data_IF_031778959579
#
_entry.id   IF_031778959579
#
_cell.length_a   1.000
_cell.length_b   1.000
_cell.length_c   1.000
_cell.angle_alpha   90.00
_cell.angle_beta   90.00
_cell.angle_gamma   90.00
#
_symmetry.space_group_name_H-M   'P 1'
#
loop_
_entity.id
_entity.type
_entity.pdbx_description
1 polymer ?
#
# COMPACT_ATOMS: atom_id res chain seq x y z
N UNK A 1 -23.08 15.16 9.36
CA UNK A 1 -22.32 15.22 8.51
C UNK A 1 -23.17 15.42 6.58
N UNK A 2 -22.68 16.15 6.69
CA UNK A 2 -23.48 16.26 5.26
C UNK A 2 -22.76 15.78 4.42
N UNK A 3 -24.00 14.61 3.80
CA UNK A 3 -22.87 13.47 2.33
C UNK A 3 -22.58 14.56 1.53
N UNK A 4 -21.54 14.38 0.40
CA UNK A 4 -20.74 14.91 -0.29
C UNK A 4 -21.87 14.08 -1.67
N UNK A 5 -22.88 14.76 -2.07
CA UNK A 5 -23.31 14.32 -2.97
C UNK A 5 -22.75 14.66 -4.62
N UNK A 6 -22.12 14.00 -4.57
CA UNK A 6 -21.20 14.40 -5.79
C UNK A 6 -19.72 12.76 -6.17
N UNK A 7 -20.08 12.71 -7.98
CA UNK A 7 -19.04 11.76 -8.49
C UNK A 7 -18.16 12.61 -8.70
N UNK A 8 -17.29 12.22 -7.93
CA UNK A 8 -15.37 12.45 -8.34
C UNK A 8 -15.29 11.68 -9.54
N UNK A 9 -14.81 12.09 -10.67
CA UNK A 9 -13.91 11.50 -12.02
C UNK A 9 -12.57 11.67 -11.68
N UNK A 10 -12.15 10.77 -11.84
CA UNK A 10 -10.42 10.40 -11.70
C UNK A 10 -10.60 9.57 -13.04
N UNK A 11 -10.26 10.14 -14.42
CA UNK A 11 -10.13 9.64 -15.81
C UNK A 11 -9.21 8.98 -15.64
N UNK A 12 -7.80 9.16 -15.08
CA UNK A 12 -6.46 8.29 -14.90
C UNK A 12 -5.91 7.67 -13.69
N UNK A 13 -4.79 6.59 -13.64
CA UNK A 13 -4.85 6.40 -12.86
C UNK A 13 -2.89 7.63 -12.34
N UNK A 14 -3.00 8.31 -11.30
CA UNK A 14 -2.22 9.05 -11.11
C UNK A 14 -1.59 9.21 -9.84
N UNK A 15 -0.84 10.62 -9.47
CA UNK A 15 -0.50 11.14 -8.40
C UNK A 15 -1.16 12.86 -8.17
N UNK A 16 -2.80 12.70 -7.29
CA UNK A 16 -3.39 13.80 -7.53
C UNK A 16 -3.67 14.75 -6.28
N UNK A 17 -3.33 16.00 -6.40
CA UNK A 17 -3.53 16.67 -5.43
C UNK A 17 -5.38 16.88 -5.14
N UNK A 18 -5.55 16.65 -3.76
CA UNK A 18 -7.08 16.22 -2.88
C UNK A 18 -6.79 17.39 -2.31
N UNK A 19 -8.25 18.71 -2.31
CA UNK A 19 -8.47 19.43 -1.20
C UNK A 19 -8.82 18.18 -0.14
N UNK A 20 -9.20 18.98 1.05
CA UNK A 20 -9.69 18.25 3.02
C UNK A 20 -11.29 17.16 2.09
N UNK A 21 -11.79 18.22 1.44
CA UNK A 21 -13.02 17.55 0.86
C UNK A 21 -13.20 16.70 0.32
N UNK A 22 -12.34 16.48 -0.94
CA UNK A 22 -11.90 15.84 -2.02
C UNK A 22 -11.19 14.31 -1.32
N UNK A 23 -9.75 14.51 -0.52
CA UNK A 23 -9.87 13.54 0.20
C UNK A 23 -10.36 12.57 1.38
N UNK A 24 -11.18 13.33 2.34
CA UNK A 24 -12.31 12.93 2.92
C UNK A 24 -13.12 12.04 1.91
N UNK A 25 -13.72 12.62 1.09
CA UNK A 25 -14.33 11.77 0.11
C UNK A 25 -14.00 10.61 -0.59
N UNK A 26 -12.33 10.90 -0.89
CA UNK A 26 -11.47 9.62 -1.10
C UNK A 26 -11.63 8.46 -0.35
N UNK A 27 -10.74 8.93 0.92
CA UNK A 27 -11.01 8.09 2.36
C UNK A 27 -11.97 7.42 2.83
N UNK A 28 -13.41 7.70 2.38
CA UNK A 28 -14.29 7.01 3.37
C UNK A 28 -15.80 6.50 1.75
N UNK A 29 -15.03 6.82 0.59
CA UNK A 29 -16.17 6.09 -0.59
C UNK A 29 -16.14 4.36 -0.57
N UNK A 30 -17.34 3.91 -0.54
CA UNK A 30 -17.39 2.47 -0.64
C UNK A 30 -18.18 2.06 -1.84
N UNK A 31 -18.33 2.67 -2.81
CA UNK A 31 -19.63 2.84 -3.94
C UNK A 31 -19.24 1.51 -4.76
N UNK A 32 -17.93 1.39 -5.48
CA UNK A 32 -17.37 0.83 -6.34
C UNK A 32 -16.48 -0.43 -5.88
N UNK A 33 -15.98 -0.24 -4.47
CA UNK A 33 -14.96 -1.42 -3.84
C UNK A 33 -14.85 -1.57 -2.56
N UNK A 34 -14.27 -2.33 -2.10
CA UNK A 34 -14.30 -3.27 -0.94
C UNK A 34 -13.92 -2.52 0.37
N UNK A 35 -14.39 -2.68 1.50
CA UNK A 35 -13.82 -2.08 2.92
C UNK A 35 -12.28 -1.90 2.97
N UNK A 36 -11.55 -3.50 2.47
CA UNK A 36 -10.10 -3.45 2.26
C UNK A 36 -9.42 -2.37 0.99
N UNK A 37 -10.32 -2.08 0.47
CA UNK A 37 -9.86 -0.91 -0.53
C UNK A 37 -9.93 0.48 0.48
N UNK A 38 -10.81 0.55 1.07
CA UNK A 38 -11.16 1.71 1.65
C UNK A 38 -9.85 1.79 2.77
N UNK A 39 -9.73 1.00 3.45
CA UNK A 39 -8.38 0.79 4.75
C UNK A 39 -7.50 0.90 4.17
N UNK A 40 -6.83 0.89 2.43
CA UNK A 40 -6.13 1.33 1.96
C UNK A 40 -5.91 2.59 1.40
N UNK A 41 -7.13 3.32 0.82
CA UNK A 41 -7.48 5.15 0.88
C UNK A 41 -7.02 5.40 1.98
N UNK A 42 -7.56 4.92 3.09
CA UNK A 42 -7.35 5.70 4.27
C UNK A 42 -5.94 6.28 4.34
N UNK A 43 -5.07 4.73 4.17
CA UNK A 43 -3.88 4.94 4.76
C UNK A 43 -2.75 5.37 3.54
N UNK A 44 -3.29 5.40 2.32
CA UNK A 44 -2.71 6.57 1.31
C UNK A 44 -3.10 8.15 2.04
N UNK A 45 -4.13 8.39 2.31
CA UNK A 45 -4.30 9.82 2.74
C UNK A 45 -3.50 9.63 3.91
N UNK A 46 -3.46 9.39 5.02
CA UNK A 46 -2.19 9.41 5.86
C UNK A 46 -0.98 9.74 5.43
N UNK A 47 -0.55 8.96 4.73
CA UNK A 47 0.68 8.82 3.99
C UNK A 47 1.15 10.07 3.31
N UNK A 48 0.00 10.86 2.52
CA UNK A 48 0.36 12.10 1.76
C UNK A 48 -0.01 13.22 2.82
N UNK A 49 -0.83 12.94 3.90
CA UNK A 49 -0.35 13.95 4.62
C UNK A 49 0.57 14.12 5.52
N UNK A 50 1.34 13.04 5.91
CA UNK A 50 2.87 12.94 6.66
C UNK A 50 3.25 13.69 5.30
N UNK A 51 3.34 13.14 4.45
CA UNK A 51 4.73 13.96 3.11
C UNK A 51 4.22 15.65 3.23
N UNK A 52 3.02 16.29 2.95
CA UNK A 52 2.98 17.43 2.92
C UNK A 52 3.32 18.17 4.40
N UNK A 53 3.41 17.47 5.38
CA UNK A 53 3.87 17.76 6.90
C UNK A 53 5.29 17.96 7.18
N UNK A 54 5.81 17.33 6.55
CA UNK A 54 7.72 17.26 6.36
C UNK A 54 7.49 17.96 5.14
N UNK A 55 7.57 17.86 4.15
CA UNK A 55 7.41 19.53 2.99
C UNK A 55 7.48 20.72 3.82
N UNK A 56 6.29 21.17 4.15
CA UNK A 56 5.53 22.58 4.45
C UNK A 56 6.46 22.80 6.09
N UNK A 57 7.00 21.86 7.04
CA UNK A 57 7.81 22.34 8.30
C UNK A 57 6.74 22.38 9.09
N UNK A 58 5.27 21.91 8.94
CA UNK A 58 3.99 22.31 9.80
C UNK A 58 4.53 21.47 11.38
N UNK A 59 5.32 21.01 11.60
CA UNK A 59 5.78 20.24 12.71
C UNK A 59 5.90 21.60 13.75
N UNK A 60 6.87 22.96 13.18
CA UNK A 60 6.78 23.59 14.00
C UNK A 60 5.72 24.54 14.82
N UNK A 61 4.93 24.68 13.99
CA UNK A 61 3.15 24.82 13.69
C UNK A 61 2.49 24.09 14.79
N UNK A 62 2.52 23.21 15.07
CA UNK A 62 1.96 22.24 15.99
C UNK A 62 1.37 22.72 17.47
N UNK A 63 2.19 23.84 17.89
CA UNK A 63 1.63 24.28 19.12
C UNK A 63 0.47 25.52 18.43
N UNK A 64 0.25 25.99 17.72
CA UNK A 64 -0.34 26.82 17.33
C UNK A 64 -1.79 26.44 16.70
N UNK A 65 -1.69 24.84 16.20
CA UNK A 65 -2.64 24.42 15.64
C UNK A 65 -3.46 23.16 16.50
N UNK A 66 -2.45 23.07 18.16
CA UNK A 66 -2.98 21.90 18.79
C UNK A 66 -4.30 22.36 19.48
N UNK A 67 -5.42 23.03 19.32
CA UNK A 67 -6.57 23.48 19.58
C UNK A 67 -7.29 22.74 18.72
N UNK A 68 -7.03 23.37 17.72
CA UNK A 68 -7.82 22.72 16.11
C UNK A 68 -7.92 20.89 16.28
N UNK A 69 -6.97 20.48 16.60
CA UNK A 69 -6.40 18.94 16.24
C UNK A 69 -6.91 18.79 17.38
N UNK A 70 -7.02 18.74 18.58
CA UNK A 70 -8.12 17.86 19.84
C UNK A 70 -9.53 18.20 19.69
N UNK A 71 -10.18 19.09 18.77
CA UNK A 71 -11.68 19.25 18.24
C UNK A 71 -11.23 17.78 17.21
N UNK A 72 -10.60 17.47 16.89
CA UNK A 72 -10.41 17.23 15.31
C UNK A 72 -10.27 15.44 15.64
N UNK A 73 -9.21 15.48 16.75
CA UNK A 73 -9.03 13.82 17.15
C UNK A 73 -8.94 13.85 19.07
N UNK A 74 -9.80 12.79 18.83
CA UNK A 74 -9.54 12.07 20.48
C UNK A 74 -8.24 11.38 20.98
N UNK A 75 -7.72 11.73 21.86
CA UNK A 75 -6.32 11.35 22.31
C UNK A 75 -5.86 11.51 23.50
N UNK A 76 -5.24 10.79 24.57
CA UNK A 76 -4.98 10.85 25.63
C UNK A 76 -2.86 11.50 25.70
N UNK A 77 -2.84 11.75 24.29
CA UNK A 77 -1.44 12.10 24.30
C UNK A 77 -1.53 13.88 24.58
N UNK A 78 -0.57 14.46 25.21
CA UNK A 78 -0.43 15.99 25.46
C UNK A 78 0.47 16.95 24.09
N UNK A 79 0.47 17.66 24.64
CA UNK A 79 1.39 18.36 23.25
C UNK A 79 2.96 18.15 23.37
N UNK A 80 3.30 18.19 24.04
CA UNK A 80 4.93 17.35 24.38
C UNK A 80 4.76 15.98 23.76
N UNK A 81 4.10 15.26 23.94
CA UNK A 81 4.07 13.89 23.77
C UNK A 81 3.75 14.07 22.36
N UNK A 82 3.58 14.46 21.59
CA UNK A 82 2.75 15.13 20.06
C UNK A 82 4.25 15.24 19.48
N UNK A 83 4.89 16.21 19.92
CA UNK A 83 5.99 17.07 19.11
C UNK A 83 7.24 16.06 19.73
N UNK A 84 7.55 15.57 20.53
CA UNK A 84 8.08 14.38 20.91
C UNK A 84 7.96 12.93 20.09
N UNK A 85 6.99 13.09 19.40
CA UNK A 85 6.98 11.73 18.52
C UNK A 85 7.00 11.92 17.19
N UNK A 86 6.67 13.51 16.85
CA UNK A 86 7.09 14.03 15.94
C UNK A 86 8.23 14.32 15.62
N UNK A 87 8.85 15.00 16.36
CA UNK A 87 10.43 14.85 16.19
C UNK A 87 11.32 13.33 15.73
N UNK A 88 10.76 12.20 16.63
CA UNK A 88 11.16 10.96 16.10
C UNK A 88 10.85 10.72 14.95
N UNK A 89 9.64 10.84 14.56
CA UNK A 89 9.17 10.59 12.95
C UNK A 89 9.87 11.07 11.92
N UNK A 90 10.57 12.63 12.13
CA UNK A 90 11.10 13.18 11.02
C UNK A 90 12.33 12.53 11.04
N UNK A 91 12.81 11.60 11.39
CA UNK A 91 14.24 11.05 11.77
C UNK A 91 13.78 9.74 10.87
N UNK A 92 12.79 9.14 10.76
CA UNK A 92 12.11 7.72 10.12
C UNK A 92 12.22 7.98 8.50
N UNK A 93 13.30 7.08 7.97
CA UNK A 93 13.51 7.14 6.04
C UNK A 93 11.81 6.27 6.36
N UNK A 94 11.05 7.02 5.09
CA UNK A 94 10.18 6.45 4.45
C UNK A 94 9.74 4.77 4.02
N UNK A 95 11.32 4.47 3.58
CA UNK A 95 11.73 3.10 3.18
C UNK A 95 11.72 2.11 4.29
N UNK A 96 11.62 2.87 5.56
CA UNK A 96 11.26 2.00 6.73
C UNK A 96 10.02 1.99 7.34
N UNK A 97 9.09 2.62 7.31
CA UNK A 97 7.52 2.45 7.33
C UNK A 97 6.78 1.48 6.60
N UNK A 98 6.39 0.45 7.34
CA UNK A 98 5.93 -0.47 7.02
C UNK A 98 4.26 -0.26 6.68
N UNK A 99 3.77 -1.18 5.69
CA UNK A 99 2.77 -1.36 6.12
C UNK A 99 1.98 -2.67 5.81
N UNK A 100 1.03 -3.35 6.82
CA UNK A 100 0.70 -4.59 6.67
C UNK A 100 -1.16 -4.31 6.70
N UNK A 101 -1.03 -5.32 5.88
CA UNK A 101 -2.91 -5.32 5.61
C UNK A 101 -3.04 -6.75 6.22
N UNK A 102 -4.49 -6.82 6.79
CA UNK A 102 -5.29 -8.26 6.55
C UNK A 102 -6.42 -7.78 5.33
N UNK A 103 -6.15 -8.47 4.55
CA UNK A 103 -7.30 -8.29 3.07
C UNK A 103 -7.75 -9.46 2.67
N UNK A 104 -8.53 -9.40 1.70
CA UNK A 104 -9.73 -10.31 1.13
C UNK A 104 -9.11 -11.78 0.81
N UNK A 105 -7.21 -11.27 1.01
CA UNK A 105 -6.58 -13.10 0.96
C UNK A 105 -6.76 -14.21 2.16
N UNK A 106 -6.95 -13.26 3.62
CA UNK A 106 -6.77 -13.81 4.72
C UNK A 106 -8.40 -13.64 5.52
N UNK A 107 -9.23 -13.17 4.66
CA UNK A 107 -10.93 -12.68 5.59
C UNK A 107 -11.48 -13.39 4.88
N UNK A 108 -12.12 -14.55 5.37
CA UNK A 108 -13.31 -15.59 5.32
C UNK A 108 -14.78 -14.46 5.70
N UNK A 109 -15.50 -14.65 3.72
CA UNK A 109 -17.01 -13.73 4.43
C UNK A 109 -17.87 -14.75 5.14
N UNK A 110 -18.50 -14.49 5.82
CA UNK A 110 -19.04 -15.17 6.89
C UNK A 110 -20.53 -13.88 6.48
N UNK A 111 -21.69 -15.14 6.39
CA UNK A 111 -23.81 -14.25 6.78
C UNK A 111 -24.34 -15.12 7.77
N UNK A 112 -24.41 -13.59 9.16
CA UNK A 112 -25.12 -14.29 9.82
C UNK A 112 -26.57 -14.97 9.89
N UNK A 113 -26.71 -15.37 11.05
CA UNK A 113 -28.11 -15.87 10.82
C UNK A 113 -29.19 -14.74 10.58
N UNK A 114 -29.14 -13.61 11.23
CA UNK A 114 -29.63 -12.09 11.06
C UNK A 114 -29.26 -12.02 9.44
N UNK A 115 -28.80 -12.00 8.34
CA UNK A 115 -28.15 -11.68 7.40
C UNK A 115 -27.37 -10.66 7.16
N UNK A 116 -25.92 -10.48 8.17
CA UNK A 116 -25.45 -9.65 8.33
C UNK A 116 -24.08 -10.49 7.30
N UNK A 117 -23.53 -9.24 6.25
CA UNK A 117 -22.19 -9.94 5.99
C UNK A 117 -21.12 -9.48 6.98
N UNK A 118 -20.60 -10.36 8.15
CA UNK A 118 -19.12 -10.10 8.51
C UNK A 118 -17.92 -10.86 7.81
N UNK A 119 -16.90 -10.74 7.99
CA UNK A 119 -15.56 -11.05 7.82
C UNK A 119 -14.95 -11.69 9.36
N UNK A 120 -14.66 -12.81 8.90
CA UNK A 120 -13.60 -13.62 10.28
C UNK A 120 -12.26 -14.00 9.71
N UNK A 121 -11.10 -14.00 10.16
CA UNK A 121 -9.61 -14.19 10.06
C UNK A 121 -9.50 -15.64 10.62
N UNK A 122 -9.36 -16.11 9.99
CA UNK A 122 -8.18 -17.63 10.68
C UNK A 122 -6.90 -17.33 11.52
N UNK A 123 -6.58 -17.28 12.72
CA UNK A 123 -5.42 -17.03 12.94
C UNK A 123 -4.16 -17.65 12.43
N UNK A 124 -4.38 -19.05 11.87
CA UNK A 124 -3.17 -19.77 11.61
C UNK A 124 -2.90 -18.94 10.37
N UNK A 125 -3.66 -18.50 9.07
CA UNK A 125 -3.64 -17.56 7.94
C UNK A 125 -2.74 -16.20 8.54
N UNK A 126 -3.82 -15.81 9.60
CA UNK A 126 -2.97 -14.06 9.87
C UNK A 126 -1.89 -14.10 10.50
N UNK A 127 -1.31 -14.97 11.20
CA UNK A 127 0.09 -15.55 11.95
C UNK A 127 0.98 -14.71 11.57
N UNK A 128 0.84 -15.37 10.09
CA UNK A 128 2.25 -15.06 9.42
C UNK A 128 2.66 -13.34 8.73
N UNK A 129 1.17 -12.85 9.00
CA UNK A 129 1.21 -11.40 8.27
C UNK A 129 1.35 -10.90 9.88
N UNK A 130 0.99 -11.09 10.63
CA UNK A 130 1.20 -10.04 11.96
C UNK A 130 2.21 -10.81 12.15
N UNK A 131 2.96 -11.56 12.43
CA UNK A 131 4.78 -12.03 12.85
C UNK A 131 5.36 -10.67 12.03
N UNK A 132 4.75 -11.00 10.25
CA UNK A 132 5.66 -9.80 9.96
C UNK A 132 5.28 -8.40 9.89
N UNK A 133 4.71 -8.05 10.83
CA UNK A 133 4.12 -6.73 11.22
C UNK A 133 4.87 -6.57 11.75
N UNK A 134 4.75 -7.00 12.93
CA UNK A 134 5.67 -6.96 14.33
C UNK A 134 6.84 -7.27 15.00
N UNK A 135 7.54 -7.94 13.48
CA UNK A 135 8.69 -8.61 13.75
C UNK A 135 9.82 -7.78 13.27
N UNK A 136 10.94 -7.24 14.40
CA UNK A 136 12.05 -6.34 13.46
C UNK A 136 12.24 -6.54 12.42
N UNK A 137 12.46 -5.61 11.45
CA UNK A 137 13.64 -6.19 10.19
C UNK A 137 14.68 -6.47 10.48
N UNK A 138 14.74 -7.73 9.82
CA UNK A 138 16.17 -8.29 9.74
C UNK A 138 17.51 -7.22 10.37
N UNK A 139 18.26 -7.18 11.48
CA UNK A 139 19.04 -6.61 11.88
C UNK A 139 20.08 -6.59 10.69
N UNK A 140 20.84 -7.25 10.35
CA UNK A 140 21.61 -7.22 8.67
C UNK A 140 20.91 -6.22 7.87
N UNK A 141 19.81 -5.96 7.55
CA UNK A 141 19.07 -4.97 6.60
C UNK A 141 18.98 -3.85 6.98
N UNK A 142 18.88 -3.67 8.29
CA UNK A 142 18.56 -2.38 8.77
C UNK A 142 19.33 -1.50 9.14
N UNK A 143 20.79 -1.66 8.59
CA UNK A 143 21.90 -0.51 8.41
C UNK A 143 22.38 -0.53 6.80
N UNK A 144 21.46 -1.19 5.92
CA UNK A 144 22.16 -1.30 4.55
C UNK A 144 20.84 0.02 4.07
N UNK A 145 21.81 0.42 3.05
CA UNK A 145 20.35 2.04 2.16
C UNK A 145 19.91 0.73 1.58
N UNK A 146 18.92 0.94 1.36
CA UNK A 146 17.05 1.01 0.52
C UNK A 146 17.78 0.19 -1.19
N UNK A 147 17.60 -0.80 -1.44
CA UNK A 147 18.01 -1.08 -2.98
C UNK A 147 17.47 -0.04 -3.93
N UNK A 148 18.32 0.04 -5.15
CA UNK A 148 18.08 1.21 -6.14
C UNK A 148 16.94 0.55 -7.24
N UNK A 149 15.92 1.50 -7.45
CA UNK A 149 15.63 1.14 -8.43
C UNK A 149 15.13 1.52 -9.55
N UNK A 150 15.23 1.85 -10.67
CA UNK A 150 14.37 2.51 -12.20
C UNK A 150 12.95 2.28 -12.31
N UNK A 151 12.46 2.84 -12.69
CA UNK A 151 10.75 2.67 -13.03
C UNK A 151 10.92 2.84 -14.61
N UNK A 152 10.08 2.21 -15.67
CA UNK A 152 10.28 2.68 -16.88
C UNK A 152 8.54 2.53 -17.55
N UNK A 153 8.06 3.38 -17.54
CA UNK A 153 6.46 2.99 -18.25
C UNK A 153 6.25 2.37 -19.72
N UNK A 154 6.26 1.49 -19.81
CA UNK A 154 6.26 0.44 -21.41
C UNK A 154 4.72 0.76 -21.85
N UNK A 155 3.84 1.71 -21.28
CA UNK A 155 2.52 1.70 -22.08
C UNK A 155 2.26 2.88 -22.35
N UNK A 156 1.08 3.14 -23.36
CA UNK A 156 0.23 4.35 -23.32
C UNK A 156 0.03 5.25 -22.17
N UNK A 157 -0.56 4.39 -21.24
CA UNK A 157 -0.78 4.97 -19.80
C UNK A 157 0.02 5.86 -19.27
N UNK A 158 -0.70 7.17 -19.24
CA UNK A 158 0.11 8.18 -18.66
C UNK A 158 0.24 7.86 -17.07
N UNK A 159 1.54 8.39 -16.50
CA UNK A 159 1.53 8.80 -14.95
C UNK A 159 1.97 7.36 -14.44
N UNK A 160 1.84 6.02 -15.05
CA UNK A 160 2.04 4.97 -14.14
C UNK A 160 3.72 4.54 -13.73
N UNK A 161 4.38 4.74 -14.29
CA UNK A 161 5.79 4.88 -13.90
C UNK A 161 5.82 6.02 -12.18
N UNK A 162 5.01 7.14 -12.37
CA UNK A 162 4.69 8.02 -11.08
C UNK A 162 4.48 6.87 -9.74
N UNK A 163 3.21 6.15 -10.30
CA UNK A 163 2.29 5.45 -10.03
C UNK A 163 3.44 4.52 -9.08
N UNK A 164 3.94 3.99 -9.60
CA UNK A 164 4.93 2.72 -9.31
C UNK A 164 5.99 2.99 -8.52
N UNK A 165 6.49 4.12 -8.49
CA UNK A 165 7.89 5.01 -7.99
C UNK A 165 7.26 5.24 -6.82
N UNK A 166 6.08 5.44 -6.67
CA UNK A 166 5.74 6.03 -5.05
C UNK A 166 5.03 4.68 -4.26
N UNK A 167 4.91 3.41 -5.26
CA UNK A 167 4.52 2.51 -4.24
C UNK A 167 5.54 1.85 -4.17
N UNK A 168 7.12 1.52 -4.76
CA UNK A 168 8.22 1.38 -4.33
C UNK A 168 9.28 2.02 -2.88
N UNK A 169 8.79 3.62 -3.37
CA UNK A 169 9.11 4.44 -2.20
C UNK A 169 8.27 3.73 -0.61
N UNK A 170 7.77 3.70 -0.47
CA UNK A 170 6.57 2.90 0.54
C UNK A 170 6.96 1.36 0.70
N UNK A 171 7.47 0.85 -0.22
CA UNK A 171 8.20 -0.71 0.02
C UNK A 171 9.43 -0.93 0.34
N UNK A 172 10.16 0.60 0.53
CA UNK A 172 11.23 0.34 0.88
C UNK A 172 12.36 0.29 0.39
N UNK A 173 11.94 0.43 -0.94
CA UNK A 173 12.69 0.85 -2.12
C UNK A 173 13.62 2.14 -2.68
N UNK A 174 14.65 2.79 -2.72
CA UNK A 174 15.78 3.64 -3.15
C UNK A 174 14.82 4.10 -4.79
N UNK A 175 13.59 5.34 -5.40
CA UNK A 175 13.47 5.19 -6.34
C UNK A 175 14.83 5.92 -7.09
N UNK A 176 15.79 5.77 -8.42
CA UNK A 176 17.04 6.66 -8.73
C UNK A 176 16.18 7.78 -9.68
N UNK A 177 15.19 6.68 -10.71
CA UNK A 177 14.84 7.72 -11.76
C UNK A 177 13.23 6.84 -12.08
N UNK A 178 12.53 7.46 -12.81
CA UNK A 178 10.85 7.09 -13.81
C UNK A 178 10.55 7.87 -14.66
N UNK A 179 10.23 7.22 -15.83
CA UNK A 179 9.98 7.74 -16.86
C UNK A 179 9.47 6.62 -18.21
N UNK A 180 9.41 7.08 -19.51
CA UNK A 180 9.34 5.89 -20.14
C UNK A 180 10.31 5.41 -20.51
N UNK A 181 9.60 3.84 -21.10
CA UNK A 181 10.48 2.82 -21.51
C UNK A 181 10.60 3.49 -23.05
N UNK A 182 11.51 2.87 -23.55
CA UNK A 182 12.42 2.62 -24.88
C UNK A 182 10.85 2.35 -25.97
N UNK A 183 9.86 1.73 -25.81
CA UNK A 183 8.76 1.74 -26.07
C UNK A 183 6.98 2.06 -25.31
N UNK A 184 5.94 2.17 -26.10
CA UNK A 184 5.17 2.36 -25.20
C UNK A 184 3.82 0.61 -25.45
N UNK A 185 4.75 -0.20 -26.19
CA UNK A 185 3.93 -1.26 -26.29
C UNK A 185 3.99 -2.60 -25.42
N UNK A 186 5.11 -2.32 -24.31
CA UNK A 186 4.85 -3.56 -23.19
C UNK A 186 3.64 -4.64 -22.66
N UNK A 187 3.55 -5.73 -23.28
CA UNK A 187 2.07 -6.21 -22.77
C UNK A 187 2.20 -6.87 -21.46
N UNK A 188 3.46 -7.35 -21.17
CA UNK A 188 3.74 -7.55 -19.79
C UNK A 188 4.55 -6.74 -19.15
N UNK A 189 4.48 -6.66 -17.46
CA UNK A 189 5.43 -6.26 -16.39
C UNK A 189 6.77 -7.02 -16.57
N UNK A 190 7.98 -6.18 -16.61
CA UNK A 190 9.19 -7.42 -16.82
C UNK A 190 9.87 -6.71 -15.47
N UNK A 191 10.73 -7.55 -14.42
CA UNK A 191 11.75 -6.94 -13.69
C UNK A 191 13.15 -7.52 -13.96
N UNK A 192 13.54 -6.81 -13.87
CA UNK A 192 14.91 -7.06 -13.97
C UNK A 192 16.36 -7.13 -13.04
N UNK A 193 16.63 -7.72 -12.61
CA UNK A 193 18.13 -7.98 -11.90
C UNK A 193 19.06 -7.64 -12.41
N UNK A 194 19.52 -6.02 -12.12
CA UNK A 194 20.78 -6.01 -12.73
C UNK A 194 22.28 -6.73 -11.87
N UNK A 195 22.38 -6.63 -10.66
CA UNK A 195 23.23 -7.33 -10.02
C UNK A 195 24.05 -8.20 -10.29
N UNK A 196 25.20 -8.26 -9.90
CA UNK A 196 26.03 -9.52 -10.44
C UNK A 196 26.13 -10.40 -9.73
N UNK A 197 25.30 -10.26 -8.40
CA UNK A 197 25.48 -11.72 -7.24
C UNK A 197 23.98 -12.05 -7.38
N UNK A 198 23.74 -13.31 -7.13
CA UNK A 198 22.25 -13.49 -6.78
C UNK A 198 22.03 -13.24 -5.41
N UNK A 199 22.66 -13.28 -4.82
CA UNK A 199 22.81 -13.64 -3.02
C UNK A 199 21.85 -12.40 -2.64
N UNK A 200 20.86 -12.58 -1.73
CA UNK A 200 20.41 -11.22 -0.96
C UNK A 200 18.96 -10.42 -2.24
N UNK A 201 19.18 -11.02 -3.40
CA UNK A 201 18.10 -10.79 -4.38
C UNK A 201 16.66 -10.68 -3.55
N UNK A 202 16.43 -8.89 -4.33
CA UNK A 202 15.01 -8.75 -4.24
C UNK A 202 13.87 -8.96 -4.90
N UNK A 203 14.32 -9.30 -5.76
CA UNK A 203 13.41 -10.41 -7.38
C UNK A 203 12.22 -10.76 -6.68
N UNK A 204 12.31 -11.58 -6.18
CA UNK A 204 10.65 -12.22 -5.89
C UNK A 204 10.11 -11.61 -4.89
N UNK A 205 10.45 -10.73 -4.29
CA UNK A 205 9.74 -9.69 -3.53
C UNK A 205 9.19 -8.33 -4.15
N UNK A 206 10.03 -8.19 -4.98
CA UNK A 206 9.58 -7.20 -6.69
C UNK A 206 8.13 -8.00 -6.80
N UNK A 207 8.65 -9.33 -7.61
CA UNK A 207 7.62 -9.78 -8.37
C UNK A 207 6.09 -10.33 -7.38
N UNK A 208 5.75 -10.08 -6.16
CA UNK A 208 5.28 -10.41 -5.72
C UNK A 208 4.07 -8.46 -5.73
N UNK A 209 5.52 -7.87 -5.37
CA UNK A 209 4.62 -6.21 -5.04
C UNK A 209 4.58 -5.68 -6.16
N UNK A 210 4.68 -6.23 -7.71
CA UNK A 210 4.13 -6.01 -9.01
C UNK A 210 3.18 -7.29 -9.46
N UNK A 211 2.79 -8.20 -8.95
CA UNK A 211 2.15 -9.29 -9.31
C UNK A 211 3.01 -10.07 -10.72
N UNK A 212 3.96 -9.81 -10.60
CA UNK A 212 4.86 -10.87 -11.75
C UNK A 212 5.52 -11.98 -10.89
N UNK A 213 5.48 -12.99 -12.61
CA UNK A 213 5.99 -14.16 -12.05
C UNK A 213 6.78 -14.99 -13.15
N UNK A 214 7.26 -16.10 -13.14
CA UNK A 214 7.58 -16.82 -14.44
C UNK A 214 8.86 -15.81 -15.36
N UNK A 215 9.17 -15.99 -16.57
CA UNK A 215 9.71 -15.46 -17.62
C UNK A 215 9.72 -14.10 -17.20
N UNK A 216 9.04 -13.16 -16.93
CA UNK A 216 9.12 -12.03 -16.58
C UNK A 216 10.01 -11.58 -15.20
N UNK A 217 10.02 -12.25 -14.77
CA UNK A 217 11.38 -12.32 -13.35
C UNK A 217 12.82 -12.60 -14.06
N UNK A 218 13.63 -11.42 -14.70
CA UNK A 218 14.71 -11.73 -15.17
C UNK A 218 15.95 -11.19 -14.63
N UNK A 219 17.11 -12.18 -14.14
CA UNK A 219 18.60 -11.85 -14.04
C UNK A 219 19.20 -11.69 -14.86
N UNK A 220 19.71 -10.53 -15.31
CA UNK A 220 20.65 -9.74 -16.40
C UNK A 220 21.69 -9.10 -15.75
N UNK A 221 22.56 -9.84 -15.14
CA UNK A 221 23.52 -8.57 -14.85
C UNK A 221 24.27 -7.88 -15.43
N UNK A 222 24.56 -6.52 -14.99
CA UNK A 222 24.75 -5.78 -15.76
C UNK A 222 25.69 -4.86 -14.68
N UNK A 223 27.19 -4.79 -14.67
CA UNK A 223 27.74 -4.19 -14.14
C UNK A 223 28.16 -2.68 -13.95
N UNK A 224 27.85 -2.60 -15.07
CA UNK A 224 27.92 -1.08 -15.22
C UNK A 224 26.46 -0.06 -14.84
N UNK A 225 25.68 -0.63 -14.38
CA UNK A 225 24.07 -0.18 -14.08
C UNK A 225 24.40 0.54 -12.76
N UNK A 226 23.31 1.73 -12.72
CA UNK A 226 23.82 2.52 -11.81
C UNK A 226 22.81 1.86 -10.75
N UNK A 227 21.62 1.28 -11.02
CA UNK A 227 20.34 0.59 -10.63
C UNK A 227 20.62 -0.70 -9.78
N UNK A 228 20.03 -1.59 -9.36
CA UNK A 228 20.36 -3.14 -8.81
C UNK A 228 18.98 -3.46 -9.55
N UNK A 229 17.56 -2.81 -9.58
CA UNK A 229 16.64 -3.50 -10.38
C UNK A 229 15.93 -2.45 -11.26
N UNK A 230 15.65 -2.65 -12.55
CA UNK A 230 15.13 -2.41 -13.63
C UNK A 230 13.71 -2.52 -13.82
N UNK A 231 12.22 -2.22 -13.33
CA UNK A 231 11.12 -2.68 -14.09
C UNK A 231 10.66 -1.54 -14.79
N UNK A 232 10.26 -2.21 -16.11
CA UNK A 232 9.57 -2.36 -17.26
C UNK A 232 7.82 -2.24 -17.10
N UNK A 233 7.30 -1.46 -16.88
CA UNK A 233 5.50 -1.37 -16.86
C UNK A 233 4.78 -1.73 -17.97
N UNK A 234 4.05 -3.00 -18.16
CA UNK A 234 3.47 -3.65 -19.50
C UNK A 234 2.48 -3.18 -18.98
N UNK A 235 1.16 -3.80 -20.15
CA UNK A 235 -0.60 -3.60 -20.22
C UNK A 235 -1.23 -4.04 -18.99
N UNK A 236 -0.25 -5.33 -18.63
CA UNK A 236 -1.02 -6.66 -17.49
C UNK A 236 -0.91 -5.38 -15.80
N UNK A 237 -0.24 -4.24 -15.93
CA UNK A 237 0.16 -3.90 -14.60
C UNK A 237 -0.94 -3.24 -14.45
N UNK A 238 -1.38 -3.74 -13.00
CA UNK A 238 -3.08 -2.78 -12.36
C UNK A 238 -2.43 -1.32 -11.59
N UNK A 239 -2.43 -0.59 -11.77
CA UNK A 239 -2.26 0.60 -10.84
C UNK A 239 -3.16 0.79 -9.46
N UNK A 240 -4.29 0.49 -9.83
CA UNK A 240 -4.92 1.03 -8.79
C UNK A 240 -5.02 -0.55 -7.85
N UNK A 241 -4.32 -1.89 -8.28
CA UNK A 241 -4.68 -2.74 -7.27
C UNK A 241 -5.66 -3.34 -5.95
N UNK A 242 -6.67 -3.52 -6.72
CA UNK A 242 -7.44 -4.41 -5.58
C UNK A 242 -7.68 -5.31 -4.72
N UNK A 243 -7.71 -5.49 -3.35
CA UNK A 243 -8.02 -6.13 -2.75
C UNK A 243 -8.11 -7.89 -3.44
N UNK A 244 -7.36 -8.61 -3.56
CA UNK A 244 -8.43 -10.05 -4.28
C UNK A 244 -9.09 -10.19 -3.19
N UNK A 245 -10.80 -10.61 -3.09
CA UNK A 245 -11.27 -10.79 -2.66
C UNK A 245 -11.44 -12.27 -2.94
N UNK A 246 -11.21 -13.39 -2.26
CA UNK A 246 -11.51 -14.35 -2.38
C UNK A 246 -13.00 -14.53 -2.59
N UNK A 247 -13.16 -15.82 -3.31
CA UNK A 247 -14.68 -16.10 -3.73
C UNK A 247 -14.97 -17.36 -2.96
N UNK A 248 -15.10 -17.49 -1.50
CA UNK A 248 -15.06 -18.81 -0.95
C UNK A 248 -16.96 -19.16 -0.81
N UNK A 249 -16.93 -20.61 -0.90
CA UNK A 249 -17.99 -21.23 -0.94
C UNK A 249 -18.59 -20.62 0.32
N UNK A 250 -19.73 -20.29 0.31
CA UNK A 250 -21.03 -20.26 1.23
C UNK A 250 -20.93 -21.46 2.14
N UNK A 251 -20.78 -21.48 2.96
CA UNK A 251 -20.86 -22.64 4.29
C UNK A 251 -22.43 -22.03 4.36
N UNK A 252 -22.97 -23.52 3.74
CA UNK A 252 -24.07 -23.62 4.20
C UNK A 252 -24.40 -24.15 5.21
N UNK A 253 -25.53 -23.25 6.48
CA UNK A 253 -25.57 -23.45 7.84
C UNK A 253 -26.02 -24.80 8.09
N UNK A 254 -25.27 -25.93 8.74
CA UNK A 254 -25.63 -27.17 9.25
C UNK A 254 -26.80 -26.66 9.72
N UNK A 255 -28.26 -27.61 9.60
CA UNK A 255 -29.57 -27.52 10.23
C UNK A 255 -28.94 -27.52 11.44
N UNK A 256 -29.74 -26.93 12.69
CA UNK A 256 -29.80 -27.45 14.03
C UNK A 256 -30.11 -28.07 14.16
N UNK A 257 -29.95 -29.21 15.21
CA UNK A 257 -30.62 -30.35 15.34
C UNK A 257 -32.36 -30.23 16.06
N UNK A 258 -32.96 -30.41 15.67
CA UNK A 258 -34.32 -30.42 16.17
C UNK A 258 -34.27 -31.09 17.37
N UNK A 259 -34.47 -30.15 18.49
CA UNK A 259 -34.43 -30.94 20.00
C UNK A 259 -35.86 -32.36 20.25
N UNK A 260 -35.64 -32.97 20.36
CA UNK A 260 -36.41 -34.16 20.38
C UNK A 260 -37.70 -33.91 21.39
N UNK A 261 -38.84 -34.10 21.14
CA UNK A 261 -39.78 -34.16 21.67
C UNK A 261 -39.71 -34.77 22.96
N UNK A 262 -40.04 -34.33 24.50
CA UNK A 262 -40.32 -34.91 25.25
C UNK A 262 -41.27 -35.76 25.93
#
# INVERSE_FOLDING_TARGET
FTEITGTIDIPTAGIYHLDGKHALWYARSRRTTSDFDRSRRQQRVLRALWNQIQAQGIIGQLPNLWGELLNTVQTDLNLNDVLYLAGLGTQIDRSRIKNSFLDGANAHRFVSAEGASVFYFNYEEISQTLKSAFEPQNLNRAGQPPAVVEVLNGTANPNWDAVAADRLTWAGYGVARYGPADRSDYATTQIIDLRATPKGSRLAELGRLFRVAGPNLISQPDPAAEVEYRIILGADWDPCQRAAIGVFPTRTPTPTPTPAPQ
#
